data_IF_106755020543
#
_entry.id   IF_106755020543
#
_cell.length_a   1.000
_cell.length_b   1.000
_cell.length_c   1.000
_cell.angle_alpha   90.00
_cell.angle_beta   90.00
_cell.angle_gamma   90.00
#
_symmetry.space_group_name_H-M   'P 1'
#
loop_
_entity.id
_entity.type
_entity.pdbx_description
1 polymer ?
#
# COMPACT_ATOMS: atom_id res chain seq x y z
N UNK A 1 -6.39 2.34 2.59
CA UNK A 1 -5.19 2.01 2.59
C UNK A 1 -4.96 1.15 4.46
N UNK A 2 -5.46 1.19 5.43
CA UNK A 2 -4.96 0.57 6.30
C UNK A 2 -5.63 -0.57 6.42
N UNK A 3 -6.61 -0.83 6.16
CA UNK A 3 -7.88 -2.28 5.88
C UNK A 3 -6.78 -2.55 4.86
N UNK A 4 -6.16 -2.52 4.00
CA UNK A 4 -5.30 -3.49 2.97
C UNK A 4 -4.37 -3.85 3.59
N UNK A 5 -3.44 -2.76 4.15
CA UNK A 5 -2.53 -2.68 4.65
C UNK A 5 -2.37 -4.01 5.96
N UNK A 6 -3.44 -4.03 6.77
CA UNK A 6 -3.71 -5.22 7.84
C UNK A 6 -3.95 -6.51 6.96
N UNK A 7 -4.52 -6.51 6.08
CA UNK A 7 -5.11 -7.52 5.33
C UNK A 7 -3.44 -8.34 5.03
N UNK A 8 -2.40 -7.56 4.83
CA UNK A 8 -1.53 -8.60 4.46
C UNK A 8 -0.41 -8.01 5.32
N UNK A 9 -0.61 -8.11 7.17
CA UNK A 9 -0.02 -8.13 7.75
C UNK A 9 1.21 -6.46 7.60
N UNK A 10 1.16 -5.87 7.03
CA UNK A 10 2.51 -5.17 7.14
C UNK A 10 3.41 -5.73 6.20
N UNK A 11 3.74 -6.51 5.18
CA UNK A 11 4.45 -7.14 4.46
C UNK A 11 4.78 -6.33 3.34
N UNK A 12 3.22 -5.49 3.18
CA UNK A 12 3.53 -5.19 1.58
C UNK A 12 3.96 -3.25 1.44
N UNK A 13 4.92 -3.13 0.66
CA UNK A 13 5.88 -2.00 0.69
C UNK A 13 4.55 -1.61 -0.77
N UNK A 14 4.62 -0.16 -1.01
CA UNK A 14 4.13 0.71 -1.82
C UNK A 14 3.84 0.37 -3.05
N UNK A 15 4.61 -0.14 -3.58
CA UNK A 15 4.74 -0.76 -4.88
C UNK A 15 3.94 -2.35 -4.68
N UNK A 16 4.08 -2.60 -4.01
CA UNK A 16 3.12 -4.14 -4.24
C UNK A 16 1.60 -3.48 -3.71
N UNK A 17 0.90 -2.56 -2.79
CA UNK A 17 0.09 -2.24 -2.40
C UNK A 17 -0.14 -1.66 -3.34
N UNK A 18 0.48 -1.01 -4.86
CA UNK A 18 -0.14 0.16 -5.93
C UNK A 18 -0.40 -1.06 -6.75
N UNK A 19 -0.18 -2.19 -6.62
CA UNK A 19 -0.05 -3.53 -8.11
C UNK A 19 -1.66 -4.10 -7.12
N UNK A 20 -1.59 -4.06 -6.07
CA UNK A 20 -2.94 -4.67 -5.50
C UNK A 20 -3.78 -3.66 -5.30
N UNK A 21 -3.91 -2.82 -5.31
CA UNK A 21 -4.96 -1.83 -5.59
C UNK A 21 -5.74 -1.71 -6.99
N UNK A 22 -5.07 -1.61 -7.63
CA UNK A 22 -5.09 -2.29 -9.63
C UNK A 22 -5.99 -3.00 -9.62
N UNK A 23 -5.17 -4.25 -8.59
CA UNK A 23 -5.95 -6.13 -9.72
C UNK A 23 -7.31 -6.28 -8.79
N UNK A 24 -7.07 -6.05 -7.27
CA UNK A 24 -8.68 -6.50 -6.36
C UNK A 24 -9.35 -4.98 -6.37
N UNK A 25 -8.88 -4.21 -6.98
CA UNK A 25 -9.78 -2.89 -6.50
C UNK A 25 -10.21 -2.09 -7.75
N UNK A 26 -9.21 -2.27 -8.56
CA UNK A 26 -9.33 -1.54 -10.14
C UNK A 26 -9.01 -0.24 -10.14
N UNK A 27 -8.06 0.10 -9.06
CA UNK A 27 -7.90 1.46 -8.36
C UNK A 27 -6.84 1.82 -9.10
N UNK A 28 -6.28 2.60 -10.09
CA UNK A 28 -5.18 2.99 -11.04
C UNK A 28 -4.54 4.21 -10.09
N UNK A 29 -3.17 3.84 -9.44
CA UNK A 29 -2.97 4.81 -8.34
C UNK A 29 -1.44 4.85 -8.80
N UNK A 30 -0.84 5.84 -8.86
CA UNK A 30 0.65 6.23 -8.95
C UNK A 30 1.25 5.64 -7.34
N UNK A 31 2.59 4.58 -7.69
CA UNK A 31 3.03 4.09 -6.87
C UNK A 31 3.89 5.38 -5.66
N UNK A 32 3.97 6.55 -6.50
CA UNK A 32 4.35 7.84 -5.21
C UNK A 32 3.35 8.13 -4.52
N UNK A 33 1.85 8.36 -5.11
CA UNK A 33 1.26 8.58 -3.86
C UNK A 33 0.71 7.72 -3.42
N UNK A 34 0.80 6.43 -3.59
CA UNK A 34 0.81 5.35 -2.27
C UNK A 34 2.10 5.49 -1.19
N UNK A 35 2.56 6.04 -2.32
CA UNK A 35 3.90 5.86 -0.83
C UNK A 35 3.80 6.90 -0.01
N UNK A 36 3.26 8.62 -0.68
CA UNK A 36 2.86 9.90 0.49
C UNK A 36 1.91 9.48 1.48
N UNK A 37 0.78 8.38 0.47
CA UNK A 37 -0.74 8.35 1.75
C UNK A 37 0.30 7.58 2.56
N UNK A 38 0.91 5.83 2.35
CA UNK A 38 1.53 5.70 3.32
C UNK A 38 2.18 6.56 4.83
N UNK A 39 3.03 7.34 4.28
CA UNK A 39 4.11 8.18 5.21
C UNK A 39 2.73 9.02 6.14
N UNK A 40 2.08 9.31 5.58
CA UNK A 40 0.49 10.26 6.11
C UNK A 40 0.34 9.24 7.36
N UNK A 41 -0.04 8.43 6.93
CA UNK A 41 -1.06 7.51 7.88
C UNK A 41 -0.14 6.38 8.62
N UNK A 42 1.03 6.91 8.75
CA UNK A 42 2.59 6.41 9.21
C UNK A 42 2.97 4.63 9.50
N UNK A 43 2.25 4.52 7.87
CA UNK A 43 2.63 3.00 7.72
C UNK A 43 3.72 2.67 6.69
N UNK A 44 4.48 1.91 7.35
CA UNK A 44 5.63 1.36 7.02
C UNK A 44 5.56 -0.68 6.63
N UNK A 45 6.24 -0.54 5.19
CA UNK A 45 6.81 -1.90 5.11
C UNK A 45 7.63 -2.45 6.37
N UNK A 46 7.24 -3.67 6.88
CA UNK A 46 7.92 -4.19 8.26
C UNK A 46 8.90 -5.24 7.74
N UNK A 47 8.75 -5.61 6.43
CA UNK A 47 10.28 -6.57 5.41
C UNK A 47 11.54 -5.38 5.64
N UNK A 48 12.31 -5.89 6.13
CA UNK A 48 13.76 -5.40 6.06
C UNK A 48 14.74 -5.93 4.81
#
# INVERSE_FOLDING_TARGET
MKKVYEQYNGVYGYRQIQLFLQHDHGVWMNHKKVLRLMQVLGIRSQIR
#
